data_IF_336778625194
#
_entry.id   IF_336778625194
#
_cell.length_a   1.000
_cell.length_b   1.000
_cell.length_c   1.000
_cell.angle_alpha   90.00
_cell.angle_beta   90.00
_cell.angle_gamma   90.00
#
_symmetry.space_group_name_H-M   'P 1'
#
loop_
_entity.id
_entity.type
_entity.pdbx_description
1 polymer ?
#
# COMPACT_ATOMS: atom_id res chain seq x y z
N UNK A 1 3.07 -2.70 -8.91
CA UNK A 1 3.69 -3.20 -7.79
C UNK A 1 3.68 -4.65 -7.27
N UNK A 2 4.91 -4.47 -7.19
CA UNK A 2 5.31 -6.73 -6.66
C UNK A 2 5.40 -6.17 -4.86
N UNK A 3 4.22 -7.42 -4.82
CA UNK A 3 4.06 -7.52 -3.15
C UNK A 3 4.21 -9.06 -3.03
N UNK A 4 5.19 -8.52 -1.36
CA UNK A 4 6.20 -9.45 -1.02
C UNK A 4 5.29 -10.33 -0.05
N UNK A 5 3.96 -10.70 -0.29
CA UNK A 5 3.21 -11.62 0.73
C UNK A 5 3.97 -12.69 1.06
N UNK A 6 5.08 -13.61 0.59
CA UNK A 6 5.32 -14.68 0.79
C UNK A 6 6.66 -14.21 2.06
N UNK A 7 7.33 -13.54 1.83
CA UNK A 7 8.72 -12.88 2.62
C UNK A 7 7.60 -12.59 4.02
N UNK A 8 6.65 -11.75 4.10
CA UNK A 8 5.56 -11.50 5.19
C UNK A 8 5.31 -12.74 5.88
N UNK A 9 4.18 -13.38 5.34
CA UNK A 9 4.28 -14.37 6.05
C UNK A 9 4.81 -15.85 6.67
N UNK A 10 6.41 -15.49 5.89
CA UNK A 10 7.33 -16.35 6.40
C UNK A 10 7.75 -15.46 7.55
N UNK A 11 8.11 -14.03 7.75
CA UNK A 11 8.08 -13.40 9.14
C UNK A 11 7.37 -13.53 10.31
N UNK A 12 6.11 -13.33 9.45
CA UNK A 12 5.08 -13.63 11.10
C UNK A 12 4.82 -14.76 11.43
N UNK A 13 5.24 -15.93 10.46
CA UNK A 13 5.20 -17.49 11.30
C UNK A 13 6.47 -17.45 12.26
N UNK A 14 7.63 -16.83 11.73
CA UNK A 14 8.90 -17.04 12.64
C UNK A 14 8.96 -15.75 13.32
N UNK A 15 7.86 -14.58 13.81
CA UNK A 15 7.94 -14.15 15.00
C UNK A 15 6.79 -14.75 16.00
N UNK A 16 6.16 -15.43 15.58
CA UNK A 16 4.52 -16.51 16.30
C UNK A 16 5.43 -17.82 16.20
N UNK A 17 6.60 -18.15 16.48
CA UNK A 17 7.08 -19.75 16.64
C UNK A 17 6.11 -20.86 16.10
N UNK A 18 5.39 -20.27 14.58
CA UNK A 18 4.54 -21.27 13.91
C UNK A 18 5.51 -22.18 12.65
N UNK A 19 4.87 -23.10 12.95
CA UNK A 19 5.52 -24.00 11.60
C UNK A 19 4.56 -24.33 10.46
N UNK A 20 5.53 -24.64 9.45
CA UNK A 20 4.78 -24.40 8.15
C UNK A 20 3.13 -25.16 8.43
N UNK A 21 3.35 -26.97 8.82
CA UNK A 21 2.49 -27.79 8.86
C UNK A 21 1.53 -26.79 10.05
N UNK A 22 1.60 -26.04 10.92
CA UNK A 22 0.45 -25.44 12.15
C UNK A 22 -0.23 -24.69 11.03
N UNK A 23 0.13 -23.96 10.17
CA UNK A 23 -0.56 -22.68 9.33
C UNK A 23 -1.17 -23.57 8.45
N UNK A 24 -0.49 -24.46 7.52
CA UNK A 24 -1.03 -25.52 6.84
C UNK A 24 -2.61 -25.73 7.38
N UNK A 25 -2.34 -26.62 8.86
CA UNK A 25 -3.48 -27.17 9.01
C UNK A 25 -4.59 -26.04 9.43
N UNK A 26 -4.05 -25.19 10.21
CA UNK A 26 -5.28 -24.11 10.44
C UNK A 26 -6.02 -23.60 8.98
N UNK A 27 -5.55 -23.50 7.80
CA UNK A 27 -5.83 -22.98 6.61
C UNK A 27 -6.81 -24.16 6.00
N UNK A 28 -6.39 -24.91 6.79
CA UNK A 28 -7.50 -26.28 5.35
C UNK A 28 -6.23 -26.57 4.26
N UNK A 29 -4.87 -26.27 3.86
CA UNK A 29 -4.38 -26.87 3.11
C UNK A 29 -3.12 -27.13 3.13
N UNK A 30 -2.27 -27.26 2.24
CA UNK A 30 -0.89 -27.73 2.55
C UNK A 30 0.05 -27.33 2.90
N UNK A 31 1.51 -27.98 3.73
CA UNK A 31 2.35 -27.55 4.36
C UNK A 31 3.40 -26.30 3.25
N UNK A 32 3.17 -27.72 1.42
CA UNK A 32 4.01 -27.27 0.39
C UNK A 32 3.41 -26.02 -0.16
N UNK A 33 1.80 -25.34 0.08
CA UNK A 33 1.39 -24.47 -0.18
C UNK A 33 1.95 -23.33 0.24
N UNK A 34 2.30 -23.40 1.64
CA UNK A 34 3.14 -22.36 2.34
C UNK A 34 4.23 -21.90 2.20
N UNK A 35 5.33 -23.43 2.06
CA UNK A 35 6.65 -23.10 1.50
C UNK A 35 6.99 -22.33 -0.02
N UNK A 36 5.90 -22.96 -0.55
CA UNK A 36 5.83 -22.26 -1.97
C UNK A 36 5.36 -20.69 -2.11
N UNK A 37 4.56 -20.05 -1.00
CA UNK A 37 4.29 -18.83 -0.60
C UNK A 37 5.61 -18.19 -0.07
N UNK A 38 6.21 -18.82 0.81
CA UNK A 38 7.52 -18.30 1.61
C UNK A 38 8.24 -18.22 0.55
N UNK A 39 8.59 -19.00 -0.43
CA UNK A 39 9.53 -19.13 -1.75
C UNK A 39 9.51 -18.33 -2.63
N UNK A 40 8.27 -17.12 -2.79
CA UNK A 40 7.68 -16.73 -3.53
C UNK A 40 7.22 -17.14 -4.97
N UNK A 41 7.27 -18.28 -5.05
CA UNK A 41 6.85 -18.86 -6.60
C UNK A 41 5.31 -19.23 -6.64
N UNK A 42 4.88 -19.29 -5.55
CA UNK A 42 3.31 -18.81 -5.99
C UNK A 42 2.56 -17.59 -4.61
N UNK A 43 1.49 -17.19 -5.30
CA UNK A 43 0.58 -16.50 -4.21
C UNK A 43 -0.38 -17.08 -3.45
N UNK A 44 -0.79 -16.96 -2.69
CA UNK A 44 -2.54 -17.62 -1.51
C UNK A 44 -3.22 -17.07 -2.28
N UNK A 45 -4.70 -17.75 -2.11
CA UNK A 45 -5.33 -17.02 -2.97
C UNK A 45 -5.84 -16.12 -2.02
N UNK A 46 -7.04 -15.81 -2.86
CA UNK A 46 -7.36 -14.02 -2.04
C UNK A 46 -8.27 -14.65 -0.95
N UNK A 47 -8.88 -15.57 -1.50
CA UNK A 47 -10.09 -16.32 -0.47
C UNK A 47 -9.52 -16.85 0.80
N UNK A 48 -8.24 -16.98 0.64
CA UNK A 48 -7.17 -16.73 1.60
C UNK A 48 -6.39 -15.59 2.46
N UNK A 49 -6.78 -14.85 2.34
CA UNK A 49 -5.80 -13.68 2.63
C UNK A 49 -6.94 -13.26 4.07
N UNK A 50 -7.72 -13.43 4.44
CA UNK A 50 -8.74 -13.15 5.37
C UNK A 50 -8.05 -13.76 6.78
N UNK A 51 -8.32 -15.03 6.44
CA UNK A 51 -7.89 -16.42 7.31
C UNK A 51 -5.91 -16.17 7.72
N UNK A 52 -5.70 -15.74 6.54
CA UNK A 52 -4.23 -15.56 7.06
C UNK A 52 -4.26 -14.33 8.35
N UNK A 53 -4.44 -13.58 7.69
CA UNK A 53 -4.60 -12.27 8.76
C UNK A 53 -5.01 -12.35 9.85
N UNK A 54 -6.05 -12.84 9.82
CA UNK A 54 -7.14 -13.40 11.54
C UNK A 54 -6.29 -14.28 12.10
N UNK A 55 -5.45 -15.45 11.43
CA UNK A 55 -4.63 -16.21 11.80
C UNK A 55 -3.24 -15.71 13.16
N UNK A 56 -2.72 -14.10 12.27
CA UNK A 56 -1.50 -13.41 12.85
C UNK A 56 -1.95 -12.38 13.19
N UNK A 57 -3.09 -12.20 13.58
CA UNK A 57 -4.27 -10.74 14.21
C UNK A 57 -3.52 -9.33 13.78
N UNK A 58 -3.48 -9.25 12.53
CA UNK A 58 -3.26 -8.10 11.66
C UNK A 58 -4.13 -7.87 10.52
N UNK A 59 -4.22 -7.01 9.95
CA UNK A 59 -5.27 -6.52 8.89
C UNK A 59 -4.81 -7.38 7.58
N UNK A 60 -5.70 -7.06 6.51
CA UNK A 60 -5.29 -7.75 4.96
C UNK A 60 -4.57 -6.73 4.49
N UNK A 61 -4.42 -5.51 4.90
CA UNK A 61 -3.27 -4.48 4.49
C UNK A 61 -1.90 -4.46 4.73
N UNK A 62 -1.95 -4.74 5.97
CA UNK A 62 -1.09 -4.84 6.50
C UNK A 62 0.04 -6.16 5.97
N UNK A 63 -0.83 -7.51 5.85
CA UNK A 63 -0.61 -9.00 5.31
C UNK A 63 -0.11 -8.25 3.92
N UNK A 64 -0.35 -7.61 2.97
CA UNK A 64 0.14 -7.18 1.50
C UNK A 64 1.41 -6.31 1.30
N UNK A 65 1.58 -6.01 2.56
CA UNK A 65 2.62 -4.67 3.12
C UNK A 65 2.03 -3.10 2.87
N UNK A 66 1.36 -3.45 2.38
CA UNK A 66 0.16 -1.90 1.86
C UNK A 66 0.46 -0.88 3.44
N UNK A 67 1.68 0.13 3.02
CA UNK A 67 2.33 0.52 4.27
C UNK A 67 1.51 2.17 3.69
N UNK A 68 0.20 2.23 4.72
CA UNK A 68 -0.24 3.29 4.50
C UNK A 68 0.73 4.75 5.18
N UNK A 69 1.50 4.76 6.12
CA UNK A 69 2.38 5.73 6.09
C UNK A 69 3.62 6.39 5.16
N UNK A 70 3.79 5.35 4.56
CA UNK A 70 4.37 5.58 3.41
C UNK A 70 4.01 5.94 2.45
N UNK A 71 2.81 5.53 1.66
CA UNK A 71 1.45 6.42 0.86
C UNK A 71 1.30 7.77 0.92
N UNK A 72 1.26 8.05 2.99
CA UNK A 72 0.64 9.19 3.30
C UNK A 72 2.08 10.19 3.56
N UNK A 73 3.40 9.80 3.73
CA UNK A 73 4.67 10.18 3.57
C UNK A 73 4.67 11.01 1.93
N UNK A 74 4.53 9.98 0.79
CA UNK A 74 4.86 10.14 -0.22
C UNK A 74 3.29 11.25 -0.89
N UNK A 75 2.31 11.47 -0.56
CA UNK A 75 1.51 12.43 -0.70
C UNK A 75 2.04 13.48 -0.44
N UNK A 76 2.54 13.63 0.58
CA UNK A 76 3.11 14.72 1.45
C UNK A 76 4.02 15.22 0.93
N UNK A 77 4.94 14.53 0.35
CA UNK A 77 6.06 14.63 -0.71
C UNK A 77 5.43 15.59 -2.03
N UNK A 78 4.31 15.49 -2.44
CA UNK A 78 3.63 16.11 -3.86
C UNK A 78 3.20 17.51 -3.11
N UNK A 79 2.41 17.49 -1.98
CA UNK A 79 1.73 18.32 -1.71
C UNK A 79 3.15 19.73 -1.51
N UNK A 80 4.09 19.19 -0.83
CA UNK A 80 5.42 20.10 -0.20
C UNK A 80 5.94 20.75 -2.04
N UNK A 81 6.31 19.95 -2.85
CA UNK A 81 6.72 20.39 -3.94
C UNK A 81 6.15 21.42 -4.72
N UNK A 82 4.53 21.07 -4.99
CA UNK A 82 3.58 22.16 -5.06
C UNK A 82 3.16 23.18 -4.77
N UNK A 83 3.40 23.08 -3.15
CA UNK A 83 3.30 24.25 -2.67
C UNK A 83 4.45 25.38 -2.66
N UNK A 84 6.13 24.77 -2.71
CA UNK A 84 6.65 25.78 -3.57
C UNK A 84 6.70 26.18 -4.69
N UNK A 85 5.98 25.70 -5.68
CA UNK A 85 5.63 26.53 -6.68
C UNK A 85 4.32 27.37 -6.95
N UNK A 86 3.87 27.20 -5.86
CA UNK A 86 2.29 27.98 -5.80
C UNK A 86 2.78 29.72 -4.87
N UNK A 87 4.11 29.16 -3.96
CA UNK A 87 4.14 30.29 -3.44
C UNK A 87 5.44 31.27 -4.55
N UNK A 88 5.76 30.54 -5.24
CA UNK A 88 6.08 31.40 -6.24
C UNK A 88 5.41 31.99 -7.13
N UNK A 89 4.13 32.11 -6.74
CA UNK A 89 2.90 31.89 -8.20
C UNK A 89 2.97 31.18 -9.53
N UNK A 90 3.45 29.65 -9.66
CA UNK A 90 3.72 29.13 -10.25
C UNK A 90 2.34 27.73 -10.75
N UNK A 91 1.36 28.63 -10.42
CA UNK A 91 0.06 27.56 -10.51
C UNK A 91 -0.08 26.08 -11.32
N UNK A 92 0.86 26.71 -12.98
CA UNK A 92 0.90 26.09 -13.86
C UNK A 92 1.75 24.91 -13.69
N UNK A 93 2.72 24.62 -12.78
CA UNK A 93 4.01 24.18 -12.33
C UNK A 93 2.77 22.89 -11.23
N UNK A 94 2.65 23.56 -10.12
CA UNK A 94 1.57 23.17 -9.52
C UNK A 94 0.75 22.31 -9.75
N UNK A 95 0.01 22.45 -10.83
CA UNK A 95 -1.37 21.44 -11.16
C UNK A 95 -0.80 20.28 -11.77
N UNK A 96 0.13 20.47 -12.69
CA UNK A 96 0.75 19.56 -13.20
C UNK A 96 1.66 18.50 -12.23
N UNK A 97 2.27 18.85 -11.06
CA UNK A 97 2.31 18.11 -9.86
C UNK A 97 1.19 17.68 -9.13
N UNK A 98 0.07 18.14 -8.63
CA UNK A 98 -1.19 17.75 -8.72
C UNK A 98 -1.60 16.36 -9.56
N UNK A 99 -1.82 16.92 -10.53
CA UNK A 99 -1.74 15.85 -12.02
C UNK A 99 -1.57 14.36 -11.81
N UNK A 100 -0.36 14.50 -11.48
CA UNK A 100 1.16 13.44 -11.76
C UNK A 100 0.38 12.53 -10.10
N UNK A 101 0.17 13.50 -9.04
CA UNK A 101 0.06 12.86 -7.63
C UNK A 101 -1.16 11.99 -7.98
N UNK A 102 -1.99 11.98 -8.68
CA UNK A 102 -3.43 11.92 -8.53
C UNK A 102 -3.63 10.81 -9.19
N UNK A 103 -2.35 10.60 -10.59
CA UNK A 103 -2.09 9.30 -11.45
C UNK A 103 -1.94 8.30 -10.14
N UNK A 104 -1.08 8.54 -9.30
CA UNK A 104 -1.04 7.79 -8.27
C UNK A 104 -1.28 7.07 -6.91
N UNK A 105 -2.30 8.41 -6.68
CA UNK A 105 -3.42 8.05 -5.85
C UNK A 105 -4.68 8.75 -5.85
N UNK A 106 -5.34 8.58 -6.55
CA UNK A 106 -6.52 8.63 -7.79
C UNK A 106 -7.85 9.29 -6.49
N UNK A 107 -7.62 8.44 -4.93
CA UNK A 107 -8.40 8.31 -4.69
C UNK A 107 -8.39 9.38 -2.81
N UNK A 108 -6.96 10.01 -3.21
CA UNK A 108 -6.39 11.11 -2.58
C UNK A 108 -7.82 12.15 -2.50
N UNK A 109 -8.42 12.33 -1.21
CA UNK A 109 -9.08 13.36 -1.47
C UNK A 109 -8.57 14.91 -0.74
N UNK A 110 -7.43 14.61 -0.12
CA UNK A 110 -6.44 15.72 -0.02
C UNK A 110 -5.71 16.70 -1.14
N UNK A 111 -5.42 15.62 -2.19
CA UNK A 111 -4.87 15.94 -4.16
C UNK A 111 -5.77 16.50 -4.49
N UNK A 112 -7.09 15.68 -4.33
CA UNK A 112 -8.20 16.15 -5.10
C UNK A 112 -8.60 17.97 -5.05
N UNK A 113 -8.73 17.93 -3.50
CA UNK A 113 -8.96 19.48 -3.38
C UNK A 113 -8.21 20.52 -3.45
N UNK A 114 -6.47 20.01 -2.95
CA UNK A 114 -5.38 20.61 -3.82
C UNK A 114 -5.37 21.33 -4.84
N UNK A 115 -5.75 19.73 -6.13
CA UNK A 115 -5.72 20.41 -7.42
C UNK A 115 -6.84 21.47 -7.27
N UNK A 116 -8.19 21.26 -7.34
CA UNK A 116 -9.18 22.29 -7.74
C UNK A 116 -9.00 23.89 -6.79
N UNK A 117 -8.42 24.05 -5.73
CA UNK A 117 -7.53 25.24 -5.31
C UNK A 117 -6.97 26.32 -6.34
N UNK A 118 -5.77 25.00 -6.65
CA UNK A 118 -4.63 25.60 -7.55
C UNK A 118 -5.24 25.57 -9.06
N UNK A 119 -6.50 25.37 -9.38
CA UNK A 119 -7.02 25.62 -10.78
C UNK A 119 -7.85 27.04 -10.29
N UNK A 120 -8.68 26.79 -9.45
CA UNK A 120 -9.78 28.38 -9.02
C UNK A 120 -8.67 29.49 -8.61
N UNK A 121 -7.72 29.19 -8.88
CA UNK A 121 -6.52 30.43 -8.49
C UNK A 121 -6.05 31.13 -9.66
N UNK A 122 -6.03 30.41 -11.18
CA UNK A 122 -5.60 30.69 -12.51
C UNK A 122 -6.65 31.35 -13.10
N UNK A 123 -7.89 30.98 -12.11
CA UNK A 123 -9.25 31.85 -13.26
C UNK A 123 -9.33 32.85 -12.50
N UNK A 124 -9.14 33.16 -11.54
CA UNK A 124 -8.97 34.57 -11.17
C UNK A 124 -8.29 35.38 -11.07
#
# INVERSE_FOLDING_TARGET
MIIKIGEKVKLLRKKNDVTQDRLAEYLGITAQAISRWESETCYPDIELLPAIADFFGITVDELLCVDQAKKESKIKEYINEANNFQLLGDFDSAIQIYRRALREYPSSFQLQVELACAIGAIDN
#
